data_IF_691313176926
#
_entry.id   IF_691313176926
#
_cell.length_a   1.000
_cell.length_b   1.000
_cell.length_c   1.000
_cell.angle_alpha   90.00
_cell.angle_beta   90.00
_cell.angle_gamma   90.00
#
_symmetry.space_group_name_H-M   'P 1'
#
loop_
_entity.id
_entity.type
_entity.pdbx_description
1 polymer ?
#
# COMPACT_ATOMS: atom_id res chain seq x y z
N UNK A 1 -9.91 -15.37 3.96
CA UNK A 1 -9.93 -14.69 5.30
C UNK A 1 -8.88 -14.43 5.69
N UNK A 2 -8.86 -12.94 5.98
CA UNK A 2 -7.60 -12.30 6.01
C UNK A 2 -7.05 -12.58 6.92
N UNK A 3 -5.47 -13.39 7.15
CA UNK A 3 -4.43 -13.65 8.11
C UNK A 3 -4.61 -11.92 9.47
N UNK A 4 -3.74 -12.73 10.31
CA UNK A 4 -3.52 -11.86 11.52
C UNK A 4 -2.36 -10.85 10.89
N UNK A 5 -1.64 -11.64 10.44
CA UNK A 5 -0.44 -10.70 9.81
C UNK A 5 -0.74 -9.72 9.02
N UNK A 6 -1.36 -10.18 7.94
CA UNK A 6 -1.90 -9.11 7.44
C UNK A 6 -2.73 -7.80 7.84
N UNK A 7 -3.87 -8.44 8.63
CA UNK A 7 -3.90 -7.29 9.46
C UNK A 7 -3.39 -6.38 10.14
N UNK A 8 -1.75 -7.03 10.86
CA UNK A 8 -0.97 -6.33 10.99
C UNK A 8 -0.31 -5.04 10.59
N UNK A 9 -0.50 -5.95 9.25
CA UNK A 9 0.71 -4.93 8.19
C UNK A 9 -0.17 -3.60 7.67
N UNK A 10 -1.48 -4.00 7.53
CA UNK A 10 -2.60 -3.49 7.08
C UNK A 10 -2.36 -1.85 8.23
N UNK A 11 -2.57 -2.15 9.69
CA UNK A 11 -3.00 -1.08 10.57
C UNK A 11 -1.68 -0.48 10.34
N UNK A 12 -0.58 -0.93 10.51
CA UNK A 12 0.92 0.03 10.36
C UNK A 12 0.78 0.71 8.96
N UNK A 13 0.43 0.31 8.15
CA UNK A 13 0.57 1.13 7.11
C UNK A 13 -0.42 2.36 7.00
N UNK A 14 -1.89 2.17 7.88
CA UNK A 14 -2.25 3.19 8.13
C UNK A 14 -2.14 4.05 8.86
N UNK A 15 -1.90 3.82 10.10
CA UNK A 15 -0.57 4.89 10.56
C UNK A 15 0.18 5.17 9.78
N UNK A 16 0.77 4.85 9.12
CA UNK A 16 2.01 5.16 8.31
C UNK A 16 1.83 6.63 7.40
N UNK A 17 0.40 6.13 6.48
CA UNK A 17 -0.04 6.94 5.87
C UNK A 17 -0.64 8.70 6.15
N UNK A 18 -1.23 7.92 7.69
CA UNK A 18 -1.71 9.10 8.39
C UNK A 18 -0.32 10.20 9.14
N UNK A 19 0.72 9.70 8.98
CA UNK A 19 2.33 10.27 9.52
C UNK A 19 3.14 10.74 8.93
N UNK A 20 2.58 10.49 7.36
CA UNK A 20 3.27 10.72 6.05
C UNK A 20 3.11 12.20 5.97
N UNK A 21 2.88 13.17 6.89
CA UNK A 21 2.90 14.37 6.40
C UNK A 21 4.18 14.97 6.91
N UNK A 22 4.70 15.60 4.97
CA UNK A 22 5.83 16.38 4.61
C UNK A 22 6.60 15.41 4.56
N UNK A 23 6.79 14.27 4.55
CA UNK A 23 8.15 13.23 3.68
C UNK A 23 7.59 13.52 2.41
N UNK A 24 8.84 13.28 1.51
CA UNK A 24 9.20 13.54 -0.29
C UNK A 24 7.99 12.36 -0.93
N UNK A 25 7.60 12.49 -2.08
CA UNK A 25 7.04 10.77 -2.32
C UNK A 25 7.96 9.82 -2.24
N UNK A 26 9.10 10.25 -2.70
CA UNK A 26 10.01 9.25 -2.46
C UNK A 26 10.44 8.10 -1.43
N UNK A 27 10.42 9.30 -0.27
CA UNK A 27 11.00 8.38 1.59
C UNK A 27 9.46 7.89 1.69
N UNK A 28 8.39 8.59 1.06
CA UNK A 28 6.74 7.58 1.37
C UNK A 28 6.78 6.45 1.10
N UNK A 29 6.91 6.17 -0.29
CA UNK A 29 6.95 4.82 -1.10
C UNK A 29 7.83 4.09 -0.69
N UNK A 30 9.31 4.43 -0.31
CA UNK A 30 10.20 3.59 0.20
C UNK A 30 9.78 3.24 1.74
N UNK A 31 9.48 3.84 2.37
CA UNK A 31 9.16 3.39 3.61
C UNK A 31 7.29 2.40 3.90
N UNK A 32 6.32 2.87 2.85
CA UNK A 32 5.69 1.97 2.73
C UNK A 32 5.81 0.73 1.87
N UNK A 33 6.67 0.50 0.96
CA UNK A 33 7.03 -0.78 0.44
C UNK A 33 7.93 -1.62 1.74
N UNK A 34 9.32 -1.09 2.02
CA UNK A 34 9.50 -1.62 3.88
C UNK A 34 8.37 -2.29 5.08
N UNK A 35 7.48 -1.47 4.89
CA UNK A 35 6.36 -1.78 6.12
C UNK A 35 5.04 -2.86 5.56
N UNK A 36 5.25 -2.49 3.87
CA UNK A 36 3.71 -3.54 3.24
C UNK A 36 4.52 -5.05 2.81
N UNK A 37 5.93 -5.11 2.70
CA UNK A 37 6.50 -6.45 2.16
C UNK A 37 5.75 -7.00 1.22
N UNK A 38 5.24 -8.36 1.11
CA UNK A 38 4.97 -8.73 0.41
C UNK A 38 2.97 -8.43 0.18
N UNK A 39 2.66 -7.92 1.37
CA UNK A 39 1.12 -7.78 0.58
C UNK A 39 0.52 -7.13 0.13
N UNK A 40 1.30 -6.33 -0.98
CA UNK A 40 0.49 -5.70 -2.21
C UNK A 40 0.30 -7.11 -2.99
N UNK A 41 1.45 -8.46 -3.41
CA UNK A 41 0.87 -9.09 -3.86
C UNK A 41 0.23 -10.30 -3.61
N UNK A 42 0.30 -10.58 -2.29
CA UNK A 42 -1.17 -11.07 -1.56
C UNK A 42 -2.73 -10.19 -1.80
N UNK A 43 -2.21 -8.87 -2.31
CA UNK A 43 -3.34 -8.20 -1.78
C UNK A 43 -4.08 -8.00 -3.77
N UNK A 44 -3.24 -8.43 -4.85
CA UNK A 44 -3.66 -8.73 -6.08
C UNK A 44 -3.61 -10.38 -6.12
N UNK A 45 -3.36 -11.24 -5.36
CA UNK A 45 -3.78 -12.46 -5.98
C UNK A 45 -5.01 -13.08 -6.00
N UNK A 46 -5.29 -14.03 -7.03
CA UNK A 46 -6.76 -14.50 -7.54
C UNK A 46 -7.58 -14.89 -6.12
N UNK A 47 -7.15 -15.22 -5.40
CA UNK A 47 -7.92 -15.71 -4.56
C UNK A 47 -7.42 -14.67 -2.87
N UNK A 48 -6.77 -13.39 -3.58
CA UNK A 48 -7.23 -12.68 -2.26
C UNK A 48 -8.70 -12.47 -1.19
N UNK A 49 -7.75 -12.09 -0.14
CA UNK A 49 -9.28 -11.72 0.81
C UNK A 49 -10.28 -10.56 0.23
N UNK A 50 -11.32 -10.40 0.15
CA UNK A 50 -12.32 -9.19 -0.33
C UNK A 50 -11.55 -7.79 0.77
N UNK A 51 -11.57 -8.47 1.87
CA UNK A 51 -11.52 -6.95 2.85
C UNK A 51 -10.12 -6.42 2.63
N UNK A 52 -8.78 -7.69 2.38
CA UNK A 52 -7.56 -7.39 2.26
C UNK A 52 -7.73 -6.48 0.66
N UNK A 53 -7.97 -6.88 0.05
CA UNK A 53 -8.26 -6.14 -1.56
C UNK A 53 -8.66 -4.52 -1.29
N UNK A 54 -9.88 -4.34 -0.37
CA UNK A 54 -10.53 -3.50 0.07
C UNK A 54 -9.96 -2.39 1.00
N UNK A 55 -8.94 -2.60 2.19
CA UNK A 55 -8.43 -2.03 2.42
C UNK A 55 -6.71 -1.76 2.13
N UNK A 56 -6.13 -2.51 1.30
CA UNK A 56 -5.14 -2.19 0.30
C UNK A 56 -5.22 -0.98 -0.61
N UNK A 57 -6.25 -1.35 -0.99
CA UNK A 57 -6.41 0.11 -1.89
C UNK A 57 -6.98 0.99 -1.22
N UNK A 58 -7.74 1.32 -0.15
CA UNK A 58 -8.05 2.68 0.33
C UNK A 58 -6.78 3.32 0.59
N UNK A 59 -6.08 2.46 1.40
CA UNK A 59 -4.22 2.75 1.62
C UNK A 59 -3.92 3.38 0.59
N UNK A 60 -3.66 3.07 -0.72
CA UNK A 60 -3.60 3.98 -2.29
C UNK A 60 -3.85 4.86 -2.34
N UNK A 61 -5.08 4.87 -2.15
CA UNK A 61 -6.20 6.29 -2.23
C UNK A 61 -5.89 7.32 -1.29
N UNK A 62 -5.67 7.00 -0.13
CA UNK A 62 -5.58 7.84 1.00
C UNK A 62 -4.22 8.36 0.64
N UNK A 63 -3.20 7.52 -0.29
CA UNK A 63 -1.82 8.28 -0.19
C UNK A 63 -1.97 9.22 -1.28
N UNK A 64 -2.40 9.00 -2.71
CA UNK A 64 -3.06 9.56 -3.59
C UNK A 64 -3.64 10.87 -3.03
N UNK A 65 -4.82 10.57 -2.30
CA UNK A 65 -5.47 12.56 -1.87
C UNK A 65 -4.28 12.94 -0.55
N UNK A 66 -3.32 12.28 -0.21
CA UNK A 66 -2.15 13.13 0.25
C UNK A 66 -1.20 13.77 -0.27
N UNK A 67 -1.23 13.66 -1.79
CA UNK A 67 0.12 13.92 -2.78
C UNK A 67 0.54 13.41 -2.85
N UNK A 68 0.98 11.60 -2.40
CA UNK A 68 1.90 10.97 -2.36
C UNK A 68 1.11 10.03 -4.10
N UNK A 69 1.27 10.71 -5.20
CA UNK A 69 1.21 10.19 -6.80
C UNK A 69 2.43 9.18 -6.15
N UNK A 70 1.68 7.88 -7.12
CA UNK A 70 1.99 6.72 -7.16
C UNK A 70 3.39 6.80 -8.20
N UNK A 71 4.88 6.71 -7.96
CA UNK A 71 5.72 6.79 -9.13
C UNK A 71 5.32 6.08 -10.01
N UNK A 72 5.40 6.04 -11.75
CA UNK A 72 5.16 5.41 -12.56
C UNK A 72 5.90 4.11 -12.73
N UNK A 73 7.14 4.23 -12.40
CA UNK A 73 7.56 2.93 -11.87
C UNK A 73 7.66 1.77 -11.18
N UNK A 74 6.74 2.22 -10.03
CA UNK A 74 6.12 1.50 -9.15
C UNK A 74 4.87 0.59 -9.65
N UNK A 75 3.63 1.52 -10.40
CA UNK A 75 2.96 0.90 -11.08
C UNK A 75 2.93 -0.25 -12.27
N UNK A 76 4.05 -1.12 -11.89
CA UNK A 76 4.37 -1.88 -13.16
C UNK A 76 3.64 -2.00 -14.26
N UNK A 77 3.95 -1.02 -15.32
CA UNK A 77 3.82 -1.10 -16.62
C UNK A 77 5.28 -1.61 -17.15
N UNK A 78 5.00 -2.26 -17.42
CA UNK A 78 5.90 -3.13 -18.46
C UNK A 78 4.89 -3.25 -19.81
N UNK A 79 4.68 -1.75 -20.80
CA UNK A 79 3.88 -2.16 -21.96
C UNK A 79 4.35 -3.19 -22.55
N UNK A 80 3.36 -3.33 -23.03
CA UNK A 80 3.36 -2.61 -24.96
C UNK A 80 2.30 -1.31 -24.47
#
# INVERSE_FOLDING_TARGET
MMTPDQECRLVKLEAYVVEAAGKSPGEFWRGFDDLAGDLGEEAYADDADGELIERYTSLLANADEGGFAVPPEAMGVARP
#
